data_IF_821044823366
#
_entry.id   IF_821044823366
#
_cell.length_a   1.000
_cell.length_b   1.000
_cell.length_c   1.000
_cell.angle_alpha   90.00
_cell.angle_beta   90.00
_cell.angle_gamma   90.00
#
_symmetry.space_group_name_H-M   'P 1'
#
loop_
_entity.id
_entity.type
_entity.pdbx_description
1 polymer ?
#
# COMPACT_ATOMS: atom_id res chain seq x y z
N UNK A 1 -23.81 -0.70 13.63
CA UNK A 1 -23.94 -1.41 12.52
C UNK A 1 -23.56 -0.65 11.63
N UNK A 2 -23.18 -1.17 9.74
CA UNK A 2 -23.18 -0.86 8.88
C UNK A 2 -24.28 0.82 8.76
N UNK A 3 -25.85 0.44 8.80
CA UNK A 3 -26.12 0.80 8.29
C UNK A 3 -26.27 2.86 9.60
N UNK A 4 -26.00 2.20 10.69
CA UNK A 4 -25.71 3.37 11.33
C UNK A 4 -23.92 4.02 11.36
N UNK A 5 -23.20 3.58 10.96
CA UNK A 5 -22.31 4.42 10.35
C UNK A 5 -22.50 5.05 9.23
N UNK A 6 -23.44 5.01 7.76
CA UNK A 6 -23.98 5.86 7.29
C UNK A 6 -24.86 6.66 6.77
N UNK A 7 -25.77 6.77 8.50
CA UNK A 7 -26.53 7.71 8.96
C UNK A 7 -25.59 8.80 9.54
N UNK A 8 -24.57 8.28 10.23
CA UNK A 8 -23.42 9.07 10.78
C UNK A 8 -23.09 10.05 9.93
N UNK A 9 -22.18 9.28 8.61
CA UNK A 9 -21.49 9.68 7.79
C UNK A 9 -22.51 10.96 6.78
N UNK A 10 -23.65 10.61 6.31
CA UNK A 10 -24.66 11.49 5.52
C UNK A 10 -25.41 12.66 6.78
N UNK A 11 -25.49 12.70 7.69
CA UNK A 11 -25.48 13.66 8.80
C UNK A 11 -24.45 14.52 8.83
N UNK A 12 -23.44 14.14 8.62
CA UNK A 12 -21.68 14.53 9.22
C UNK A 12 -21.72 15.67 7.93
N UNK A 13 -21.82 14.67 6.25
CA UNK A 13 -21.50 15.23 5.05
C UNK A 13 -22.33 16.48 4.77
N UNK A 14 -23.87 17.06 5.13
CA UNK A 14 -24.65 17.74 5.25
C UNK A 14 -24.74 18.19 3.51
N UNK A 15 -24.65 19.47 3.28
CA UNK A 15 -24.56 19.49 1.53
C UNK A 15 -23.35 18.58 0.54
N UNK A 16 -22.10 18.57 1.41
CA UNK A 16 -21.27 18.02 0.98
C UNK A 16 -21.38 16.80 -0.29
N UNK A 17 -21.23 16.91 -1.39
CA UNK A 17 -21.10 15.81 -2.43
C UNK A 17 -20.24 14.89 -2.10
N UNK A 18 -20.17 13.67 -1.92
CA UNK A 18 -19.55 12.56 -1.96
C UNK A 18 -19.84 11.68 -2.97
N UNK A 19 -18.49 11.16 -3.69
CA UNK A 19 -18.55 9.48 -4.59
C UNK A 19 -18.89 8.68 -3.32
N UNK A 20 -19.51 7.53 -4.43
CA UNK A 20 -19.54 6.34 -3.52
C UNK A 20 -18.44 5.86 -2.51
N UNK A 21 -17.34 5.93 -3.38
CA UNK A 21 -16.58 5.39 -2.90
C UNK A 21 -15.62 6.17 -1.31
N UNK A 22 -15.86 7.24 -1.61
CA UNK A 22 -15.39 8.21 -0.40
C UNK A 22 -16.31 8.38 0.83
N UNK A 23 -17.63 8.19 -0.04
CA UNK A 23 -18.67 7.73 1.26
C UNK A 23 -18.38 6.39 2.24
N UNK A 24 -18.10 5.21 1.13
CA UNK A 24 -17.94 4.12 1.94
C UNK A 24 -16.57 3.95 2.47
N UNK A 25 -15.78 4.77 2.12
CA UNK A 25 -14.19 4.54 3.20
C UNK A 25 -14.28 5.96 4.28
N UNK A 26 -15.33 6.85 4.34
CA UNK A 26 -15.77 7.37 5.37
C UNK A 26 -16.27 6.28 6.50
N UNK A 27 -17.39 5.70 6.02
CA UNK A 27 -18.37 4.33 6.82
C UNK A 27 -17.47 3.62 7.39
N UNK A 28 -16.35 3.23 6.63
CA UNK A 28 -15.47 2.23 7.06
C UNK A 28 -14.20 2.48 8.07
N UNK A 29 -14.42 4.03 7.94
CA UNK A 29 -13.01 4.78 9.31
C UNK A 29 -14.26 4.73 10.28
N UNK A 30 -15.66 5.06 10.40
CA UNK A 30 -16.12 5.08 11.66
C UNK A 30 -16.64 4.01 12.11
N UNK A 31 -16.60 2.81 11.70
CA UNK A 31 -16.89 1.60 12.17
C UNK A 31 -15.64 1.52 12.78
N UNK A 32 -14.32 1.30 12.07
CA UNK A 32 -12.55 0.76 12.48
C UNK A 32 -12.49 1.90 13.88
N UNK A 33 -12.86 3.04 13.71
CA UNK A 33 -12.71 3.91 15.24
C UNK A 33 -13.70 3.37 16.35
N UNK A 34 -14.83 2.68 16.20
CA UNK A 34 -15.11 2.07 16.95
C UNK A 34 -14.63 0.57 17.76
N UNK A 35 -13.86 0.30 17.00
CA UNK A 35 -13.55 -0.88 17.14
C UNK A 35 -12.05 -1.08 17.62
N UNK A 36 -11.55 -2.02 18.26
CA UNK A 36 -10.26 -2.36 19.07
C UNK A 36 -9.62 -3.26 18.56
N UNK A 37 -9.16 -2.89 16.92
CA UNK A 37 -8.11 -3.32 16.07
C UNK A 37 -7.33 -3.15 16.77
N UNK A 38 -6.01 -4.27 16.20
CA UNK A 38 -4.56 -4.16 15.96
C UNK A 38 -3.87 -3.64 14.84
N UNK A 39 -4.93 -3.82 13.55
CA UNK A 39 -4.15 -3.72 12.35
C UNK A 39 -5.56 -2.86 11.58
N UNK A 40 -5.56 -1.96 10.81
CA UNK A 40 -5.83 -1.39 9.55
C UNK A 40 -5.09 -1.53 8.28
N UNK A 41 -5.86 -2.59 7.81
CA UNK A 41 -5.18 -2.96 6.06
C UNK A 41 -6.00 -2.09 5.15
N UNK A 42 -5.79 -0.93 4.56
CA UNK A 42 -6.37 0.03 3.37
C UNK A 42 -5.37 -0.13 1.93
N UNK A 43 -6.76 -0.69 1.33
CA UNK A 43 -6.36 -0.79 -0.17
C UNK A 43 -6.69 0.57 -0.96
N UNK A 44 -5.59 1.58 -1.50
CA UNK A 44 -5.85 2.55 -2.26
C UNK A 44 -6.41 2.56 -3.96
N UNK A 45 -7.74 2.99 -4.17
CA UNK A 45 -8.54 2.83 -4.78
C UNK A 45 -8.10 2.99 -6.31
N UNK A 46 -7.17 4.29 -6.34
CA UNK A 46 -6.27 4.88 -7.76
C UNK A 46 -5.40 5.78 -7.53
N UNK A 47 -4.06 5.39 -7.78
CA UNK A 47 -3.34 6.65 -7.61
C UNK A 47 -2.61 6.24 -6.51
N UNK A 48 -2.67 7.55 -5.29
CA UNK A 48 -2.65 7.15 -3.85
C UNK A 48 -2.97 8.73 -3.00
N UNK A 49 -2.24 9.96 -3.62
CA UNK A 49 -2.45 10.76 -3.52
C UNK A 49 -3.33 11.63 -2.45
N UNK A 50 -4.08 11.45 -3.68
CA UNK A 50 -5.43 12.08 -3.86
C UNK A 50 -6.80 11.29 -3.10
N UNK A 51 -6.00 9.92 -2.77
CA UNK A 51 -7.43 8.59 -2.50
C UNK A 51 -7.68 8.72 -1.35
N UNK A 52 -8.96 8.84 -1.30
CA UNK A 52 -9.80 8.57 -0.04
C UNK A 52 -9.62 7.97 1.73
N UNK A 53 -8.69 6.70 1.23
CA UNK A 53 -7.90 5.85 2.08
C UNK A 53 -6.94 6.59 2.90
N UNK A 54 -6.52 7.65 1.76
CA UNK A 54 -5.07 8.51 2.56
C UNK A 54 -5.03 9.53 3.04
N UNK A 55 -6.59 9.79 3.66
CA UNK A 55 -6.70 11.01 4.69
C UNK A 55 -6.07 10.44 6.13
N UNK A 56 -5.73 9.46 6.12
CA UNK A 56 -5.02 8.60 7.53
C UNK A 56 -3.72 8.73 7.04
N UNK A 57 -3.13 9.19 8.12
CA UNK A 57 -1.55 8.92 8.12
C UNK A 57 -1.05 7.37 8.33
N UNK A 58 -0.43 6.50 7.42
CA UNK A 58 -0.25 5.61 7.59
C UNK A 58 1.08 4.94 8.79
N UNK A 59 1.33 4.21 9.21
CA UNK A 59 2.49 3.72 9.85
C UNK A 59 3.34 3.10 8.75
N UNK A 60 3.12 2.45 7.95
CA UNK A 60 3.35 1.76 6.97
C UNK A 60 2.68 2.10 6.04
N UNK A 61 3.07 2.21 4.54
CA UNK A 61 2.79 1.76 2.99
C UNK A 61 3.40 0.89 2.11
N UNK A 62 2.51 0.15 1.72
CA UNK A 62 3.24 -0.72 0.26
C UNK A 62 2.99 -0.71 -0.71
N UNK A 63 3.47 0.31 -1.83
CA UNK A 63 3.24 -0.01 -3.27
C UNK A 63 4.16 -0.96 -3.80
N UNK A 64 3.03 -1.54 -4.39
CA UNK A 64 3.07 -3.12 -4.99
C UNK A 64 3.79 -2.89 -6.60
N UNK A 65 3.32 -2.27 -7.22
CA UNK A 65 3.89 -2.12 -8.46
C UNK A 65 3.78 -0.56 -8.85
N UNK A 66 4.55 -0.31 -9.96
CA UNK A 66 4.76 1.12 -11.22
C UNK A 66 4.51 0.45 -12.68
N UNK A 67 3.82 0.67 -13.31
CA UNK A 67 3.35 0.46 -14.66
C UNK A 67 2.49 1.72 -15.41
N UNK A 68 2.40 1.63 -16.85
CA UNK A 68 1.76 2.52 -17.20
C UNK A 68 0.10 1.98 -17.17
N UNK A 69 -0.45 2.63 -16.26
CA UNK A 69 -2.27 2.41 -16.07
C UNK A 69 -2.86 3.33 -15.77
N UNK A 70 -3.97 3.89 -16.15
CA UNK A 70 -5.20 4.89 -15.63
C UNK A 70 -4.50 6.49 -15.96
N UNK A 71 -3.65 6.40 -17.62
CA UNK A 71 -3.61 7.63 -17.46
C UNK A 71 -3.92 8.99 -17.63
N UNK A 72 -5.58 8.86 -17.97
CA UNK A 72 -6.32 9.67 -17.81
C UNK A 72 -6.23 10.53 -16.43
N UNK A 73 -5.98 9.54 -15.52
CA UNK A 73 -5.54 10.54 -13.91
C UNK A 73 -4.90 10.41 -13.43
N UNK A 74 -3.40 9.40 -14.01
CA UNK A 74 -2.34 9.42 -13.20
C UNK A 74 -1.08 10.11 -13.93
N UNK A 75 -1.41 10.54 -15.06
CA UNK A 75 -0.28 10.67 -16.42
C UNK A 75 0.09 9.55 -16.88
N UNK A 76 0.70 9.95 -18.34
CA UNK A 76 1.04 9.17 -19.14
C UNK A 76 2.60 8.79 -19.57
N UNK A 77 3.16 8.82 -17.55
CA UNK A 77 4.75 8.79 -17.54
C UNK A 77 5.18 7.68 -16.19
N UNK A 78 5.89 7.20 -16.13
CA UNK A 78 6.33 6.26 -14.87
C UNK A 78 6.70 7.59 -13.68
N UNK A 79 7.13 8.16 -14.23
CA UNK A 79 7.63 9.43 -12.73
C UNK A 79 6.30 9.83 -12.40
N UNK A 80 4.80 9.84 -13.48
CA UNK A 80 4.13 10.85 -12.93
C UNK A 80 3.32 9.97 -12.21
N UNK A 81 2.89 8.57 -12.53
CA UNK A 81 2.35 7.44 -11.60
C UNK A 81 3.07 7.79 -10.37
N UNK A 82 4.73 7.46 -10.10
CA UNK A 82 5.18 7.46 -9.21
C UNK A 82 4.67 8.00 -8.32
N UNK A 83 5.18 9.51 -8.47
CA UNK A 83 4.86 10.70 -7.85
C UNK A 83 3.04 10.59 -7.51
N UNK A 84 2.30 10.27 -7.81
CA UNK A 84 0.72 9.39 -7.47
C UNK A 84 1.11 9.00 -6.05
N UNK A 85 1.51 7.98 -6.60
CA UNK A 85 1.97 6.88 -5.42
C UNK A 85 2.95 6.45 -4.07
N UNK A 86 3.93 7.54 -4.53
CA UNK A 86 4.29 8.34 -3.47
C UNK A 86 3.48 9.08 -2.42
N UNK A 87 2.60 9.77 -2.89
CA UNK A 87 1.52 10.17 -1.87
C UNK A 87 1.07 9.48 -0.69
N UNK A 88 1.20 7.93 -0.88
CA UNK A 88 0.53 7.34 0.41
C UNK A 88 2.24 7.41 1.29
N UNK A 89 3.13 7.45 1.31
CA UNK A 89 4.59 7.52 2.08
C UNK A 89 4.34 8.70 3.34
N UNK A 90 4.72 8.59 4.58
CA UNK A 90 4.42 8.99 5.35
C UNK A 90 6.26 9.26 6.28
N UNK A 91 6.44 11.07 5.97
CA UNK A 91 7.68 11.14 6.78
C UNK A 91 7.95 10.17 8.14
N UNK A 92 9.30 9.88 8.31
CA UNK A 92 9.59 8.88 9.52
C UNK A 92 8.98 7.50 9.48
N UNK A 93 8.28 7.22 8.52
CA UNK A 93 7.42 6.22 8.79
C UNK A 93 8.05 4.85 7.64
N UNK A 94 7.78 3.60 7.56
CA UNK A 94 8.10 2.82 6.89
C UNK A 94 7.49 2.77 5.29
N UNK A 95 8.38 2.76 4.45
CA UNK A 95 7.61 2.35 2.86
C UNK A 95 7.73 1.68 2.23
N UNK A 96 7.28 0.51 1.77
CA UNK A 96 7.84 -0.84 1.22
C UNK A 96 7.65 -0.48 -0.32
N UNK A 97 8.28 -0.81 -1.40
CA UNK A 97 8.52 -1.50 -2.63
C UNK A 97 8.26 -2.56 -3.21
N UNK A 98 7.41 -3.26 -3.78
CA UNK A 98 7.80 -4.87 -3.61
C UNK A 98 8.58 -4.86 -5.17
N UNK A 99 8.55 -4.60 -5.96
CA UNK A 99 9.83 -4.39 -6.92
C UNK A 99 11.22 -4.63 -6.52
N UNK A 100 12.44 -4.64 -7.25
CA UNK A 100 13.82 -4.64 -7.12
C UNK A 100 14.01 -3.36 -7.38
N UNK A 101 13.80 -2.70 -8.67
CA UNK A 101 14.26 -1.18 -9.32
C UNK A 101 13.14 -0.33 -8.92
N UNK A 102 12.92 0.22 -8.13
CA UNK A 102 12.36 1.14 -7.63
C UNK A 102 12.37 3.08 -8.81
N UNK A 103 11.48 3.48 -9.39
CA UNK A 103 11.52 4.64 -10.38
C UNK A 103 12.50 5.57 -8.84
N UNK A 104 12.89 6.47 -9.41
CA UNK A 104 14.31 7.25 -9.17
C UNK A 104 13.03 8.41 -8.17
N UNK A 105 11.53 8.99 -9.19
CA UNK A 105 11.01 9.74 -8.29
C UNK A 105 10.45 9.12 -7.09
N UNK A 106 10.14 7.59 -7.00
CA UNK A 106 10.30 7.24 -4.91
C UNK A 106 11.35 7.46 -4.28
N UNK A 107 12.62 7.06 -4.62
CA UNK A 107 13.62 7.57 -4.14
C UNK A 107 14.26 8.47 -3.48
N UNK A 108 14.05 9.75 -4.55
CA UNK A 108 13.79 11.27 -4.11
C UNK A 108 12.90 11.84 -3.22
N UNK A 109 11.36 11.43 -3.17
CA UNK A 109 10.35 11.37 -2.45
C UNK A 109 11.03 10.86 -1.10
N UNK A 110 11.72 10.08 -1.21
CA UNK A 110 11.92 9.38 0.40
C UNK A 110 13.20 10.08 1.06
N UNK A 111 13.93 10.20 0.03
CA UNK A 111 15.01 10.99 1.26
C UNK A 111 14.45 12.37 1.06
N UNK A 112 14.03 13.17 0.62
CA UNK A 112 13.68 14.14 0.49
C UNK A 112 12.55 14.64 2.17
N UNK A 113 11.79 13.49 2.38
CA UNK A 113 10.83 13.37 3.67
C UNK A 113 11.17 12.39 4.60
N UNK A 114 12.65 11.70 4.94
CA UNK A 114 13.24 10.97 5.69
C UNK A 114 12.44 9.86 5.98
N UNK A 115 11.75 9.72 4.59
CA UNK A 115 11.27 7.83 4.96
C UNK A 115 12.18 6.91 4.75
N UNK A 116 11.77 5.93 5.80
CA UNK A 116 12.54 4.57 5.79
C UNK A 116 11.96 3.82 4.26
N UNK A 117 12.85 3.75 3.37
CA UNK A 117 12.75 3.05 2.13
C UNK A 117 13.02 2.13 1.91
N UNK A 118 12.36 0.72 1.62
CA UNK A 118 12.91 -0.67 1.48
C UNK A 118 12.25 -1.03 0.31
N UNK A 119 13.01 -1.69 -0.19
CA UNK A 119 12.44 -2.52 -1.92
C UNK A 119 13.21 -3.82 -1.91
N UNK A 120 12.41 -5.00 -2.71
CA UNK A 120 12.82 -6.05 -3.16
C UNK A 120 14.17 -6.16 -3.48
N UNK A 121 15.01 -7.21 -3.47
CA UNK A 121 16.10 -7.77 -4.07
C UNK A 121 17.13 -7.31 -3.37
N UNK A 122 17.24 -6.37 -2.99
CA UNK A 122 18.21 -5.24 -1.83
C UNK A 122 17.81 -5.26 -0.47
N UNK A 123 16.86 -5.33 -0.06
CA UNK A 123 16.46 -5.10 1.83
C UNK A 123 15.85 -6.58 2.19
N UNK A 124 14.80 -7.16 1.23
CA UNK A 124 14.38 -8.66 1.24
C UNK A 124 14.16 -9.52 -0.07
N UNK A 125 14.30 -10.55 -0.10
CA UNK A 125 14.09 -11.36 -1.24
C UNK A 125 13.65 -12.86 -1.17
N UNK A 126 13.36 -12.91 -2.30
CA UNK A 126 12.93 -14.63 -2.36
C UNK A 126 13.54 -15.31 -3.43
N UNK A 127 13.11 -16.69 -3.51
CA UNK A 127 13.85 -17.71 -4.32
C UNK A 127 12.55 -18.63 -4.35
N UNK A 128 11.89 -18.80 -5.66
CA UNK A 128 10.83 -20.02 -6.41
C UNK A 128 11.88 -21.10 -6.42
N UNK A 129 11.31 -22.15 -6.18
CA UNK A 129 11.63 -23.68 -6.67
C UNK A 129 10.54 -24.70 -6.72
N UNK A 130 10.90 -25.93 -7.11
CA UNK A 130 9.87 -26.65 -7.94
C UNK A 130 8.36 -26.60 -6.82
N UNK A 131 8.34 -27.01 -5.82
CA UNK A 131 7.56 -27.28 -4.75
C UNK A 131 7.37 -26.32 -3.53
N UNK A 132 8.21 -25.25 -3.49
CA UNK A 132 8.38 -24.24 -2.23
C UNK A 132 8.55 -22.92 -3.02
N UNK A 133 9.03 -21.90 -2.06
CA UNK A 133 9.48 -21.08 -1.83
C UNK A 133 10.31 -20.60 -0.75
N UNK A 134 11.37 -19.61 -0.57
CA UNK A 134 11.82 -19.03 0.54
C UNK A 134 12.08 -17.44 -0.04
N UNK A 135 11.10 -16.83 1.68
CA UNK A 135 11.84 -16.06 1.39
C UNK A 135 13.14 -15.64 2.90
N UNK A 136 13.43 -14.17 2.66
CA UNK A 136 14.53 -13.88 3.47
C UNK A 136 14.06 -12.13 3.90
N UNK A 137 13.83 -11.84 4.74
CA UNK A 137 13.74 -10.62 5.36
C UNK A 137 14.62 -9.74 5.96
N UNK A 138 14.76 -8.44 5.80
CA UNK A 138 15.81 -8.05 6.05
C UNK A 138 16.53 -7.63 7.54
N UNK A 139 15.70 -8.30 8.43
CA UNK A 139 16.35 -8.54 10.00
C UNK A 139 16.75 -9.86 10.07
N UNK A 140 16.90 -10.62 8.81
CA UNK A 140 17.24 -11.91 8.05
C UNK A 140 16.81 -13.60 8.74
N UNK A 141 15.20 -12.76 9.02
CA UNK A 141 14.14 -13.92 8.68
C UNK A 141 14.40 -14.89 7.74
N UNK A 142 13.90 -15.86 7.94
CA UNK A 142 14.33 -16.82 6.46
C UNK A 142 12.64 -17.78 6.78
N UNK A 143 11.98 -17.26 5.45
CA UNK A 143 10.83 -18.76 5.45
C UNK A 143 11.11 -19.37 4.43
N UNK A 144 10.63 -20.98 4.50
CA UNK A 144 9.97 -21.61 3.36
C UNK A 144 8.71 -21.78 3.81
N UNK A 145 8.05 -21.83 2.18
CA UNK A 145 6.99 -21.30 2.13
C UNK A 145 6.04 -22.54 0.92
N UNK A 146 5.15 -22.69 1.01
CA UNK A 146 4.33 -23.64 -0.16
C UNK A 146 4.38 -22.60 -1.35
N UNK A 147 3.95 -23.29 -2.63
CA UNK A 147 4.14 -22.29 -3.66
C UNK A 147 2.31 -21.63 -3.54
N UNK A 148 2.31 -20.57 -4.12
CA UNK A 148 1.43 -19.25 -4.14
C UNK A 148 0.47 -20.62 -5.14
N UNK A 149 -1.00 -20.08 -4.62
CA UNK A 149 -1.88 -20.58 -5.50
C UNK A 149 -2.78 -19.38 -6.71
N UNK A 150 -2.01 -18.43 -6.17
CA UNK A 150 -1.76 -16.95 -7.08
C UNK A 150 -0.91 -16.79 -8.00
N UNK A 151 -1.44 -17.24 -9.46
CA UNK A 151 -0.40 -16.89 -11.07
C UNK A 151 0.48 -15.67 -11.12
N UNK A 152 1.92 -15.98 -11.27
CA UNK A 152 2.02 -14.62 -11.97
C UNK A 152 3.32 -14.77 -11.01
N UNK A 153 4.62 -14.08 -11.94
CA UNK A 153 5.78 -14.12 -10.68
C UNK A 153 6.15 -12.94 -10.27
N UNK A 154 5.25 -11.71 -10.03
CA UNK A 154 4.79 -10.52 -9.63
C UNK A 154 4.13 -10.85 -8.48
N UNK A 155 3.34 -11.95 -8.20
CA UNK A 155 2.49 -12.24 -6.76
C UNK A 155 3.86 -12.67 -5.60
N UNK A 156 5.14 -13.39 -5.81
CA UNK A 156 5.92 -13.51 -4.97
C UNK A 156 6.77 -11.86 -4.76
N UNK A 157 6.59 -11.00 -5.34
CA UNK A 157 7.34 -9.73 -5.13
C UNK A 157 5.50 -9.22 -4.01
N UNK A 158 5.22 -9.11 -4.38
CA UNK A 158 4.01 -8.67 -3.38
C UNK A 158 4.08 -9.10 -2.02
N UNK A 159 3.85 -10.47 -2.43
CA UNK A 159 3.71 -11.46 -0.93
C UNK A 159 5.41 -11.65 -0.53
N UNK A 160 6.27 -10.99 -0.92
CA UNK A 160 7.50 -11.14 -0.21
C UNK A 160 7.46 -9.60 0.49
N UNK A 161 6.85 -8.55 0.05
CA UNK A 161 6.64 -7.17 0.57
C UNK A 161 5.63 -7.16 1.46
N UNK A 162 4.95 -8.24 1.79
CA UNK A 162 3.87 -8.12 2.52
C UNK A 162 4.37 -9.32 4.16
N UNK A 163 5.28 -9.51 3.66
CA UNK A 163 5.94 -10.43 4.43
C UNK A 163 6.88 -9.44 5.21
N UNK A 164 7.93 -8.50 4.46
CA UNK A 164 8.43 -7.52 5.11
C UNK A 164 7.67 -6.81 5.52
N UNK A 165 6.41 -6.46 5.99
CA UNK A 165 5.98 -5.62 6.44
C UNK A 165 5.39 -5.87 7.83
N UNK A 166 5.27 -7.48 7.98
CA UNK A 166 4.97 -8.14 9.25
C UNK A 166 6.06 -7.94 10.15
N UNK A 167 7.10 -8.53 9.13
CA UNK A 167 8.70 -8.83 9.63
C UNK A 167 9.10 -7.12 10.51
N UNK A 168 8.77 -5.89 9.80
CA UNK A 168 8.46 -4.75 10.84
C UNK A 168 8.06 -3.67 11.91
#
# INVERSE_FOLDING_TARGET
SLIDAFKVIDTARGNTTLTYFEFATLAAFYIFSKQNLDFALLEVGLGGRLDATNIIDSDLSIITSIGIDHTEFLGSTIDSIANEKAGVMRPFCYSIFAGANPPATLLSTAQSNNISFIFGHNHFSHNIYNNYWKWRGMHGTQLKLPLMPLTGDFQYNHASAALQAIEI
#
